data_IF_889100822815
#
_entry.id   IF_889100822815
#
_cell.length_a   1.000
_cell.length_b   1.000
_cell.length_c   1.000
_cell.angle_alpha   90.00
_cell.angle_beta   90.00
_cell.angle_gamma   90.00
#
_symmetry.space_group_name_H-M   'P 1'
#
loop_
_entity.id
_entity.type
_entity.pdbx_description
1 polymer ?
#
# COMPACT_ATOMS: atom_id res chain seq x y z
N UNK A 1 2.13 -3.26 19.49
CA UNK A 1 3.08 -2.01 19.52
C UNK A 1 2.57 -0.90 18.43
N UNK A 2 1.93 -0.44 17.35
CA UNK A 2 1.87 0.53 16.38
C UNK A 2 0.37 1.24 17.14
N UNK A 3 -0.67 0.49 17.91
CA UNK A 3 -1.98 1.14 18.31
C UNK A 3 -1.37 2.24 19.56
N UNK A 4 -0.59 1.66 20.14
CA UNK A 4 0.10 2.26 21.44
C UNK A 4 1.33 3.56 21.20
N UNK A 5 1.77 3.58 19.88
CA UNK A 5 2.30 4.23 19.46
C UNK A 5 1.34 5.71 19.20
N UNK A 6 0.53 5.27 18.75
CA UNK A 6 -0.29 6.03 18.00
C UNK A 6 -1.45 7.09 19.37
N UNK A 7 -1.42 6.10 20.31
CA UNK A 7 -2.43 6.50 21.42
C UNK A 7 -0.93 7.71 22.49
N UNK A 8 0.16 7.39 22.21
CA UNK A 8 1.31 8.10 22.65
C UNK A 8 1.35 9.75 21.81
N UNK A 9 1.03 9.38 20.62
CA UNK A 9 1.58 10.40 19.80
C UNK A 9 0.36 11.69 19.62
N UNK A 10 -1.21 10.81 19.82
CA UNK A 10 -2.52 11.12 20.06
C UNK A 10 -2.51 12.27 21.26
N UNK A 11 -2.01 11.60 22.29
CA UNK A 11 -1.79 12.71 24.00
C UNK A 11 -0.89 13.10 24.11
N UNK A 12 0.14 13.60 23.21
CA UNK A 12 0.99 14.71 23.31
C UNK A 12 1.45 15.87 21.97
N UNK A 13 0.31 15.08 21.16
CA UNK A 13 0.90 16.30 19.81
C UNK A 13 -1.08 16.33 19.06
N UNK A 14 -0.90 17.58 18.15
CA UNK A 14 -2.11 17.65 17.58
C UNK A 14 -2.19 16.41 16.15
N UNK A 15 -2.82 15.62 16.71
CA UNK A 15 -2.72 14.17 15.30
C UNK A 15 -4.28 14.41 14.56
N UNK A 16 -4.12 14.95 13.49
CA UNK A 16 -5.13 14.41 12.44
C UNK A 16 -5.36 12.61 12.18
N UNK A 17 -5.83 12.40 13.48
CA UNK A 17 -6.60 10.95 13.52
C UNK A 17 -7.04 9.99 12.16
N UNK A 18 -7.72 10.99 11.41
CA UNK A 18 -7.88 10.25 9.88
C UNK A 18 -7.08 10.17 9.01
N UNK A 19 -5.88 10.74 8.95
CA UNK A 19 -4.34 10.95 7.99
C UNK A 19 -3.94 10.09 8.54
N UNK A 20 -3.87 9.06 9.17
CA UNK A 20 -2.33 8.12 9.27
C UNK A 20 -2.04 7.05 8.07
N UNK A 21 -0.89 7.10 7.78
CA UNK A 21 -0.20 6.78 6.75
C UNK A 21 1.23 5.62 7.20
N UNK A 22 1.11 4.59 5.95
CA UNK A 22 2.25 3.87 6.36
C UNK A 22 2.93 3.29 5.16
N UNK A 23 4.11 3.87 5.19
CA UNK A 23 5.22 3.27 3.68
C UNK A 23 6.47 2.87 4.27
N UNK A 24 7.11 2.21 3.58
CA UNK A 24 8.38 1.73 3.46
C UNK A 24 8.45 0.76 2.31
N UNK A 25 9.96 0.72 2.46
CA UNK A 25 10.70 -0.77 1.01
C UNK A 25 11.10 -1.91 1.74
N UNK A 26 11.38 -3.01 0.95
CA UNK A 26 11.49 -4.32 1.33
C UNK A 26 10.35 -4.73 2.86
N UNK A 27 11.39 -5.23 3.98
CA UNK A 27 10.38 -5.73 4.91
C UNK A 27 9.41 -4.20 5.91
N UNK A 28 9.88 -3.09 5.64
CA UNK A 28 9.18 -1.95 5.16
C UNK A 28 7.80 -1.96 4.70
N UNK A 29 7.71 -2.65 3.33
CA UNK A 29 6.84 -2.48 2.46
C UNK A 29 5.57 -3.70 2.96
N UNK A 30 6.37 -4.33 3.37
CA UNK A 30 5.49 -5.56 4.22
C UNK A 30 5.03 -5.57 5.08
N UNK A 31 5.74 -4.67 6.18
CA UNK A 31 5.21 -4.48 7.15
C UNK A 31 3.66 -3.34 7.09
N UNK A 32 3.81 -2.31 5.77
CA UNK A 32 2.86 -1.44 5.22
C UNK A 32 1.39 -2.23 4.91
N UNK A 33 1.61 -3.45 3.93
CA UNK A 33 0.53 -4.32 3.64
C UNK A 33 -0.39 -5.10 5.17
N UNK A 34 0.88 -5.66 5.98
CA UNK A 34 0.16 -6.10 7.04
C UNK A 34 -0.03 -5.33 8.01
N UNK A 35 0.15 -3.97 8.50
CA UNK A 35 -0.43 -2.90 8.88
C UNK A 35 -1.87 -2.60 8.56
N UNK A 36 -1.54 -2.52 7.51
CA UNK A 36 -3.13 -1.82 7.05
C UNK A 36 -4.09 -2.99 6.51
N UNK A 37 -3.92 -4.09 6.49
CA UNK A 37 -4.40 -5.34 6.47
C UNK A 37 -5.34 -5.20 8.07
N UNK A 38 -4.57 -5.86 8.80
CA UNK A 38 -4.95 -5.86 10.48
C UNK A 38 -5.34 -4.82 11.32
N UNK A 39 -4.89 -3.20 10.61
CA UNK A 39 -5.14 -2.26 11.20
C UNK A 39 -6.19 -1.03 10.08
N UNK A 40 -6.78 -1.63 9.25
CA UNK A 40 -7.85 -1.12 8.26
C UNK A 40 -8.45 0.23 8.68
N UNK A 41 -9.12 -0.11 10.39
CA UNK A 41 -9.56 0.97 10.62
C UNK A 41 -8.97 2.23 11.44
N UNK A 42 -7.08 2.34 11.31
CA UNK A 42 -6.49 2.90 11.67
C UNK A 42 -5.63 3.39 10.45
N UNK A 43 -5.15 2.88 9.39
CA UNK A 43 -4.79 2.97 7.87
C UNK A 43 -5.32 3.87 6.90
N UNK A 44 -5.19 4.88 6.72
CA UNK A 44 -6.23 5.89 5.62
C UNK A 44 -5.15 5.50 4.34
N UNK A 45 -4.36 5.54 4.28
CA UNK A 45 -3.39 4.96 2.89
C UNK A 45 -2.02 4.80 3.53
N UNK A 46 -1.67 3.56 2.27
CA UNK A 46 -0.20 2.98 2.20
C UNK A 46 0.72 3.14 1.11
N UNK A 47 2.20 3.48 1.12
CA UNK A 47 2.97 3.68 0.20
C UNK A 47 4.03 2.62 0.15
N UNK A 48 3.84 1.23 -0.39
CA UNK A 48 4.38 0.08 -0.31
C UNK A 48 5.63 0.15 -1.45
N UNK A 49 7.10 -0.35 -0.98
CA UNK A 49 8.01 -0.67 -2.18
C UNK A 49 8.64 -2.12 -2.03
N UNK A 50 8.60 -2.43 -3.03
CA UNK A 50 9.25 -3.85 -3.48
C UNK A 50 9.14 -5.04 -2.09
N UNK A 51 7.65 -4.80 -1.20
CA UNK A 51 7.21 -5.32 -0.08
C UNK A 51 6.03 -7.04 -0.71
N UNK A 52 6.52 -7.78 0.45
CA UNK A 52 5.59 -9.23 -0.25
C UNK A 52 4.65 -8.92 1.71
N UNK A 53 3.74 -9.84 1.33
CA UNK A 53 3.15 -10.40 2.42
C UNK A 53 4.04 -11.03 3.82
N UNK A 54 4.12 -10.72 4.69
CA UNK A 54 4.92 -11.30 5.51
C UNK A 54 3.90 -12.68 5.93
N UNK A 55 4.33 -14.04 6.13
CA UNK A 55 3.37 -14.97 6.48
C UNK A 55 2.26 -15.22 7.14
N UNK A 56 1.55 -15.61 6.48
CA UNK A 56 -0.20 -15.61 7.44
C UNK A 56 -0.81 -13.86 7.56
N UNK A 57 -0.44 -13.03 6.98
CA UNK A 57 -0.80 -11.69 6.75
C UNK A 57 -1.79 -11.48 5.30
N UNK A 58 -2.70 -12.21 5.12
CA UNK A 58 -3.68 -12.10 4.13
C UNK A 58 -4.39 -11.27 4.67
N UNK A 59 -4.83 -10.21 3.46
CA UNK A 59 -6.24 -9.27 4.10
C UNK A 59 -7.36 -10.18 3.97
N UNK A 60 -6.95 -11.43 4.01
CA UNK A 60 -8.35 -12.18 3.78
C UNK A 60 -8.98 -13.15 5.06
N UNK A 61 -8.74 -11.68 6.59
CA UNK A 61 -9.43 -12.25 7.94
C UNK A 61 -10.94 -12.34 8.25
N UNK A 62 -11.47 -12.81 8.47
CA UNK A 62 -13.04 -13.36 9.26
C UNK A 62 -13.99 -11.90 9.25
N UNK A 63 -13.07 -11.17 9.83
CA UNK A 63 -13.47 -9.32 9.51
C UNK A 63 -13.61 -8.53 8.69
N UNK A 64 -14.79 -8.23 8.44
CA UNK A 64 -14.25 -6.72 7.56
C UNK A 64 -13.50 -6.02 7.27
N UNK A 65 -12.42 -6.11 6.20
CA UNK A 65 -11.43 -5.05 6.29
C UNK A 65 -12.18 -3.36 5.93
N UNK A 66 -11.72 -2.61 6.21
CA UNK A 66 -12.11 -1.32 5.79
C UNK A 66 -10.66 -0.95 4.13
N UNK A 67 -11.69 -0.68 3.45
CA UNK A 67 -10.77 -0.48 2.41
C UNK A 67 -9.93 0.52 2.86
N UNK A 68 -8.59 0.59 2.27
CA UNK A 68 -7.67 1.48 2.40
C UNK A 68 -7.23 1.95 0.73
N UNK A 69 -6.38 3.06 0.97
CA UNK A 69 -5.61 3.67 0.06
C UNK A 69 -4.46 2.95 -0.19
N UNK A 70 -3.73 2.41 -1.52
CA UNK A 70 -2.93 1.49 -1.83
C UNK A 70 -2.27 2.15 -2.87
N UNK A 71 -1.28 2.29 -2.49
CA UNK A 71 0.42 2.48 -4.15
C UNK A 71 1.41 1.79 -3.51
N UNK A 72 1.52 1.38 -4.46
CA UNK A 72 2.78 0.32 -4.46
C UNK A 72 3.43 0.19 -6.01
N UNK A 73 4.64 0.10 -5.58
CA UNK A 73 5.90 -0.40 -6.73
C UNK A 73 6.51 -1.34 -5.94
N UNK A 74 6.73 -2.71 -7.78
CA UNK A 74 8.13 -3.95 -7.26
C UNK A 74 8.94 -3.78 -9.06
N UNK A 75 9.66 -4.19 -8.59
CA UNK A 75 10.46 -4.41 -9.95
C UNK A 75 10.28 -6.06 -10.24
N UNK A 76 10.16 -6.00 -11.26
CA UNK A 76 9.97 -7.68 -12.03
C UNK A 76 11.20 -8.85 -11.94
N UNK A 77 11.96 -8.24 -12.38
CA UNK A 77 13.41 -8.90 -11.82
C UNK A 77 13.98 -8.84 -10.45
N UNK A 78 12.88 -8.58 -9.51
CA UNK A 78 13.75 -8.56 -8.09
C UNK A 78 13.64 -10.00 -7.77
N UNK A 79 15.04 -10.57 -7.16
CA UNK A 79 15.22 -11.94 -6.53
C UNK A 79 15.25 -11.84 -5.36
N UNK A 80 15.14 -10.84 -4.39
CA UNK A 80 15.15 -11.13 -3.45
C UNK A 80 13.72 -11.11 -2.45
N UNK A 81 12.88 -10.77 -2.64
CA UNK A 81 11.24 -10.67 -3.01
C UNK A 81 10.22 -10.75 -4.05
N UNK A 82 10.51 -12.15 -4.79
CA UNK A 82 10.08 -11.63 -6.34
C UNK A 82 8.59 -11.30 -6.04
N UNK A 83 8.18 -10.99 -7.73
CA UNK A 83 6.37 -9.90 -7.38
C UNK A 83 5.65 -10.89 -7.24
N UNK A 84 5.67 -12.14 -7.42
CA UNK A 84 4.59 -13.14 -7.70
C UNK A 84 4.57 -13.25 -6.27
N UNK A 85 5.17 -13.06 -4.87
CA UNK A 85 4.83 -13.15 -4.00
C UNK A 85 4.04 -11.89 -3.48
N UNK A 86 3.90 -10.75 -4.08
CA UNK A 86 3.57 -9.17 -3.73
C UNK A 86 1.84 -9.19 -5.03
N UNK A 87 2.18 -9.36 -5.76
CA UNK A 87 0.15 -10.18 -6.90
C UNK A 87 -0.64 -10.12 -6.15
N UNK A 88 -0.42 -11.33 -4.88
CA UNK A 88 -2.11 -11.26 -4.58
C UNK A 88 -2.31 -10.90 -3.18
N UNK A 89 -1.38 -9.50 -2.64
CA UNK A 89 -1.65 -8.68 -1.43
C UNK A 89 -2.52 -7.62 -2.02
N UNK A 90 -2.36 -7.30 -3.63
CA UNK A 90 -2.84 -6.06 -4.28
C UNK A 90 -3.75 -6.60 -4.87
N UNK A 91 -4.25 -7.92 -5.56
CA UNK A 91 -5.03 -8.38 -5.53
C UNK A 91 -6.19 -8.01 -4.48
N UNK A 92 -6.22 -8.66 -3.64
CA UNK A 92 -6.73 -8.45 -2.36
C UNK A 92 -7.06 -6.97 -2.01
N UNK A 93 -6.31 -6.18 -1.97
CA UNK A 93 -7.07 -4.46 -1.87
C UNK A 93 -7.61 -4.32 -3.08
N UNK A 94 -7.58 -4.88 -4.49
CA UNK A 94 -8.45 -4.34 -5.66
C UNK A 94 -10.03 -4.83 -4.94
N UNK A 95 -9.88 -6.41 -4.58
CA UNK A 95 -11.13 -6.47 -4.50
C UNK A 95 -11.78 -5.81 -3.36
N UNK A 96 -11.03 -5.72 -2.05
CA UNK A 96 -11.28 -4.90 -1.01
C UNK A 96 -12.01 -3.68 -1.09
N UNK A 97 -11.45 -3.05 -1.86
CA UNK A 97 -11.46 -1.30 -2.43
C UNK A 97 -12.59 -1.81 -3.46
N UNK A 98 -13.10 -2.78 -3.89
CA UNK A 98 -14.10 -2.59 -4.85
C UNK A 98 -13.93 -2.22 -6.38
N UNK A 99 -12.73 -2.03 -6.19
CA UNK A 99 -12.28 -1.80 -8.02
C UNK A 99 -12.18 -3.14 -8.63
N UNK A 100 -12.55 -2.76 -10.35
CA UNK A 100 -12.88 -3.48 -11.16
C UNK A 100 -11.01 -4.34 -11.65
N UNK A 101 -10.94 -5.09 -12.34
CA UNK A 101 -9.58 -5.64 -12.78
C UNK A 101 -9.17 -4.77 -14.15
N UNK A 102 -10.13 -3.38 -14.53
CA UNK A 102 -9.72 -2.39 -15.91
C UNK A 102 -8.72 -1.85 -14.90
N UNK A 103 -7.31 -1.04 -15.83
CA UNK A 103 -6.27 -0.46 -14.99
C UNK A 103 -6.23 0.89 -16.36
N UNK A 104 -5.84 1.53 -16.14
CA UNK A 104 -5.17 2.69 -16.63
C UNK A 104 -4.21 3.43 -16.45
N UNK A 105 -2.79 3.77 -17.24
CA UNK A 105 -1.86 4.71 -16.91
C UNK A 105 -1.97 5.74 -16.14
N UNK A 106 -1.45 5.76 -15.16
CA UNK A 106 -0.83 7.02 -14.78
C UNK A 106 0.69 7.92 -13.84
N UNK A 107 1.01 8.74 -13.91
CA UNK A 107 1.92 9.38 -13.77
C UNK A 107 2.55 8.86 -12.15
N UNK A 108 3.28 8.35 -11.70
CA UNK A 108 4.83 8.33 -13.01
C UNK A 108 4.53 6.96 -13.35
N UNK A 109 4.84 7.02 -15.06
CA UNK A 109 5.69 5.85 -15.09
C UNK A 109 6.31 4.80 -14.76
N UNK A 110 6.00 3.36 -14.88
CA UNK A 110 4.90 2.50 -15.60
C UNK A 110 3.86 2.29 -14.58
N UNK A 111 3.23 3.16 -13.34
CA UNK A 111 2.15 2.99 -13.10
C UNK A 111 0.63 3.04 -13.27
N UNK A 112 0.09 2.07 -13.33
CA UNK A 112 -1.68 2.05 -13.51
C UNK A 112 -2.47 2.06 -12.40
N UNK A 113 -3.50 2.56 -11.96
CA UNK A 113 -4.78 2.80 -11.36
C UNK A 113 -5.65 1.90 -11.71
N UNK A 114 -5.90 0.88 -10.94
CA UNK A 114 -7.41 0.23 -11.12
C UNK A 114 -8.83 1.03 -10.97
N UNK A 115 -9.57 1.07 -11.72
CA UNK A 115 -10.87 1.54 -11.92
C UNK A 115 -12.16 1.14 -11.19
N UNK A 116 -13.04 1.84 -11.02
CA UNK A 116 -14.04 1.46 -10.27
C UNK A 116 -14.07 1.40 -9.26
N UNK A 117 -12.47 1.66 -8.03
CA UNK A 117 -12.61 1.51 -6.83
C UNK A 117 -13.52 2.61 -6.20
N UNK A 118 -14.04 2.24 -4.56
CA UNK A 118 -14.59 2.58 -4.12
C UNK A 118 -13.97 4.33 -3.99
N UNK A 119 -14.72 5.35 -3.93
CA UNK A 119 -14.64 6.94 -3.81
C UNK A 119 -13.77 6.85 -2.61
N UNK A 120 -12.33 7.65 -3.13
CA UNK A 120 -11.00 7.57 -2.09
C UNK A 120 -10.41 6.97 -1.85
N UNK A 121 -10.61 5.53 -1.75
CA UNK A 121 -9.85 4.33 -2.02
C UNK A 121 -8.91 3.83 -3.24
N UNK A 122 -8.46 4.34 -4.04
CA UNK A 122 -7.78 4.13 -5.32
C UNK A 122 -6.86 2.94 -4.86
N UNK A 123 -6.34 2.28 -6.01
CA UNK A 123 -4.98 1.26 -6.03
C UNK A 123 -4.39 1.52 -7.16
N UNK A 124 -3.18 1.79 -6.82
CA UNK A 124 -1.94 2.03 -7.83
C UNK A 124 -1.42 1.07 -7.73
N UNK A 125 -0.67 0.59 -9.11
CA UNK A 125 0.63 -0.61 -9.04
C UNK A 125 1.14 -0.01 -9.94
N UNK A 126 2.19 0.26 -9.46
CA UNK A 126 4.03 0.21 -10.60
C UNK A 126 4.55 -0.80 -10.63
N UNK A 127 4.30 -1.94 -11.74
CA UNK A 127 5.29 -2.46 -12.08
C UNK A 127 6.84 -2.40 -13.09
N UNK A 128 7.84 -2.52 -12.39
CA UNK A 128 8.87 -1.48 -13.00
C UNK A 128 9.71 -3.12 -13.79
N UNK A 129 9.35 -2.94 -15.17
CA UNK A 129 10.49 -3.70 -16.09
C UNK A 129 11.55 -3.78 -16.14
N UNK A 130 12.57 -4.95 -15.68
CA UNK A 130 14.10 -5.75 -15.75
C UNK A 130 14.54 -4.58 -14.52
N UNK A 131 13.63 -4.27 -13.13
CA UNK A 131 14.42 -3.50 -12.06
C UNK A 131 14.48 -4.45 -11.17
N UNK A 132 15.48 -4.61 -10.21
CA UNK A 132 15.99 -5.45 -8.97
C UNK A 132 14.96 -5.04 -8.02
N UNK A 133 15.73 -5.50 -6.76
CA UNK A 133 14.93 -5.02 -5.18
C UNK A 133 15.57 -3.72 -4.90
N UNK A 134 14.84 -2.57 -5.32
CA UNK A 134 15.31 -1.49 -5.08
C UNK A 134 14.49 -0.51 -4.63
N UNK A 135 14.45 0.55 -4.38
CA UNK A 135 13.57 2.11 -4.15
C UNK A 135 13.59 2.71 -5.48
N UNK A 136 12.44 3.02 -6.10
CA UNK A 136 13.02 3.91 -7.81
C UNK A 136 12.84 5.23 -7.05
N UNK A 137 13.80 6.26 -7.86
CA UNK A 137 13.57 7.37 -8.00
C UNK A 137 12.63 8.32 -7.57
N UNK A 138 11.95 8.11 -8.40
CA UNK A 138 10.00 8.64 -8.37
C UNK A 138 8.89 8.32 -6.90
N UNK A 139 10.13 6.95 -6.19
CA UNK A 139 8.39 6.67 -5.13
C UNK A 139 8.41 7.65 -4.41
N UNK A 140 9.63 8.31 -3.46
CA UNK A 140 9.27 9.61 -2.19
C UNK A 140 8.10 10.31 -2.87
N UNK A 141 8.74 11.01 -3.93
CA UNK A 141 7.94 12.27 -4.82
C UNK A 141 5.98 11.64 -5.04
N UNK A 142 5.77 10.55 -5.41
CA UNK A 142 4.97 9.73 -5.93
C UNK A 142 4.10 9.35 -4.65
N UNK A 143 4.66 8.92 -3.39
CA UNK A 143 3.90 8.72 -2.68
C UNK A 143 3.63 9.68 -1.73
N UNK A 144 3.87 10.80 -1.16
CA UNK A 144 4.08 12.13 -0.84
C UNK A 144 2.45 12.64 -1.34
N UNK A 145 2.78 12.70 -3.18
CA UNK A 145 1.96 13.14 -3.51
C UNK A 145 0.43 12.13 -3.62
N UNK A 146 0.65 10.92 -3.41
CA UNK A 146 -0.46 10.21 -3.21
C UNK A 146 -1.20 10.26 -1.67
N UNK A 147 -0.38 10.68 -0.75
CA UNK A 147 -1.23 10.60 0.22
C UNK A 147 -1.72 12.12 0.52
N UNK A 148 -1.14 13.29 0.42
CA UNK A 148 -1.99 14.47 0.06
C UNK A 148 -3.20 14.52 -0.71
N UNK A 149 -3.50 13.68 -0.91
CA UNK A 149 -4.61 13.19 -1.84
C UNK A 149 -5.81 13.02 -0.79
N UNK A 150 -5.94 13.02 0.52
CA UNK A 150 -6.42 12.61 1.81
C UNK A 150 -6.17 13.63 2.91
#
# INVERSE_FOLDING_TARGET
MTRAINAVMEAKYCVDKARYFATGFSFGGSMSFTASCNMSDVFRAIGAMAGAPISGATCTRTKPVRPVAVWATHGDADTALPITLAQPIIDSFVKNNGCTTTTQPVDPSPCVAYQGCQAGYPVVWCVRPGDPHAIPSFASAAIAKFFQQF
#
